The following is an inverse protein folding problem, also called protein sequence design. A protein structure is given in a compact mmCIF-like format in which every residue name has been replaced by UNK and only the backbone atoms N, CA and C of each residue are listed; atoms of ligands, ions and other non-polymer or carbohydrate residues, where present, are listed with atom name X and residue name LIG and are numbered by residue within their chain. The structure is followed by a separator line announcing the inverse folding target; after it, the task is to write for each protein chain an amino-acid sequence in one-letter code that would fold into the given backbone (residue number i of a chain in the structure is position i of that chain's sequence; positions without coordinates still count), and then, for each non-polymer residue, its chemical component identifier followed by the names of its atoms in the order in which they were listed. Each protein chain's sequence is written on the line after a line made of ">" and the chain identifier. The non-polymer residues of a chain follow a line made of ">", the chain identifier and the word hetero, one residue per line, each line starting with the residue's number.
data_IF_028082229963
#
_entry.id   IF_028082229963
#
_cell.length_a   1.000
_cell.length_b   1.000
_cell.length_c   1.000
_cell.angle_alpha   90.00
_cell.angle_beta   90.00
_cell.angle_gamma   90.00
#
_symmetry.space_group_name_H-M   'P 1'
#
loop_
_entity.id
_entity.type
_entity.pdbx_description
1 polymer ?
#
# COMPACT_ATOMS: atom_id res chain seq x y z
N UNK A 1 -12.60 40.20 -1.34
CA UNK A 1 -12.00 39.46 -0.07
C UNK A 1 -10.30 39.45 -0.41
N UNK A 2 -9.82 40.15 0.76
CA UNK A 2 -8.50 40.11 1.20
C UNK A 2 -8.09 38.94 1.59
N UNK A 3 -6.57 38.44 0.63
CA UNK A 3 -6.04 37.28 0.73
C UNK A 3 -5.15 36.93 1.58
N UNK A 4 -5.50 36.77 2.63
CA UNK A 4 -4.30 36.59 3.56
C UNK A 4 -3.02 35.28 3.39
N UNK A 5 -3.58 34.69 2.15
CA UNK A 5 -2.64 33.19 2.17
C UNK A 5 -1.52 33.80 1.10
N UNK A 6 -1.91 34.46 0.46
CA UNK A 6 -0.87 35.53 -0.45
C UNK A 6 -0.27 36.40 -0.40
N UNK A 7 -0.21 36.84 0.65
CA UNK A 7 0.77 38.06 1.41
C UNK A 7 1.81 37.48 1.26
N UNK A 8 2.79 38.27 1.05
CA UNK A 8 4.35 38.33 1.22
C UNK A 8 4.90 37.87 2.71
N UNK A 9 5.89 36.40 2.71
CA UNK A 9 6.24 36.18 3.57
C UNK A 9 7.70 36.85 3.92
N UNK A 10 7.93 37.49 4.75
CA UNK A 10 9.23 37.90 5.19
C UNK A 10 10.09 37.05 5.89
N UNK A 11 9.93 36.21 6.41
CA UNK A 11 10.66 35.03 6.82
C UNK A 11 11.25 34.37 6.15
N UNK A 12 11.33 34.53 4.50
CA UNK A 12 12.27 33.58 3.37
C UNK A 12 12.52 31.96 3.42
N UNK A 13 11.63 31.23 4.46
CA UNK A 13 11.77 30.12 4.60
C UNK A 13 10.50 29.53 4.04
N UNK A 14 11.25 28.14 2.84
CA UNK A 14 9.74 27.23 2.12
C UNK A 14 9.31 26.09 3.39
N UNK A 15 8.44 25.75 2.60
CA UNK A 15 7.90 24.82 3.50
C UNK A 15 7.96 23.35 2.54
N UNK A 16 8.61 22.44 3.09
CA UNK A 16 8.52 20.98 2.23
C UNK A 16 7.31 20.51 1.68
N UNK A 17 5.97 20.09 2.33
CA UNK A 17 5.05 19.60 3.02
C UNK A 17 4.00 20.10 3.58
N UNK A 18 2.88 20.80 3.13
CA UNK A 18 2.16 21.74 4.23
C UNK A 18 0.88 21.51 2.96
N UNK A 19 -0.73 20.66 3.83
CA UNK A 19 -1.77 20.83 3.18
C UNK A 19 -2.85 20.31 4.64
N UNK A 20 -3.31 19.30 3.78
CA UNK A 20 -4.53 18.27 4.75
C UNK A 20 -4.16 16.82 4.62
N UNK A 21 -4.74 16.78 5.94
CA UNK A 21 -4.64 15.14 6.12
C UNK A 21 -6.14 14.05 6.88
N UNK A 22 -6.30 12.96 6.85
CA UNK A 22 -7.21 12.55 7.27
C UNK A 22 -8.56 12.81 6.50
N UNK A 23 -8.67 12.65 5.17
CA UNK A 23 -9.78 13.63 4.66
C UNK A 23 -10.52 11.88 4.24
N UNK A 24 -11.93 12.02 5.35
CA UNK A 24 -12.11 10.53 4.92
C UNK A 24 -13.45 10.79 3.42
N UNK A 25 -13.24 10.61 2.14
CA UNK A 25 -14.11 11.14 1.23
C UNK A 25 -14.58 9.64 0.62
N UNK A 26 -15.46 9.41 -0.37
CA UNK A 26 -16.36 8.03 -1.07
C UNK A 26 -15.07 8.38 -2.73
N UNK A 27 -14.63 7.11 -2.46
CA UNK A 27 -14.22 6.93 -3.81
C UNK A 27 -14.24 5.55 -4.98
N UNK A 28 -14.16 5.42 -5.59
CA UNK A 28 -14.05 4.42 -6.08
C UNK A 28 -12.54 3.87 -6.36
N UNK A 29 -12.30 2.95 -6.98
CA UNK A 29 -10.97 2.37 -6.99
C UNK A 29 -11.32 1.59 -8.07
N UNK A 30 -10.22 1.98 -9.25
CA UNK A 30 -10.74 1.36 -10.65
C UNK A 30 -9.24 1.46 -11.53
N UNK A 31 -8.62 -0.02 -11.55
CA UNK A 31 -7.44 -0.42 -12.17
C UNK A 31 -7.73 -1.07 -13.66
N UNK A 32 -9.08 -0.95 -13.90
CA UNK A 32 -9.18 -2.10 -15.47
C UNK A 32 -9.77 -3.92 -14.72
N UNK A 33 -8.85 -3.85 -13.66
CA UNK A 33 -9.00 -5.05 -13.39
C UNK A 33 -9.73 -5.27 -12.18
N UNK A 34 -9.76 -4.59 -11.14
CA UNK A 34 -10.15 -4.25 -9.99
C UNK A 34 -11.66 -2.97 -9.79
N UNK A 35 -12.47 -3.10 -9.74
CA UNK A 35 -13.45 -2.10 -9.66
C UNK A 35 -14.02 -2.22 -8.50
N UNK A 36 -13.76 -1.25 -7.16
CA UNK A 36 -14.58 -1.13 -5.90
C UNK A 36 -14.97 0.44 -4.88
N UNK A 37 -16.26 0.31 -4.44
CA UNK A 37 -16.19 1.57 -4.28
C UNK A 37 -15.77 1.66 -2.88
N UNK A 38 -15.70 2.71 -1.90
CA UNK A 38 -15.43 2.68 -0.52
C UNK A 38 -15.35 4.09 0.07
N UNK A 39 -14.90 4.26 1.26
CA UNK A 39 -14.36 5.74 1.88
C UNK A 39 -13.00 5.82 1.85
N UNK A 40 -11.97 6.13 1.15
CA UNK A 40 -10.47 6.19 1.58
C UNK A 40 -10.12 7.74 2.68
N UNK A 41 -9.08 7.37 2.80
CA UNK A 41 -8.00 7.97 3.91
C UNK A 41 -7.13 9.07 2.40
N UNK A 42 -7.42 9.97 2.63
CA UNK A 42 -7.01 11.18 1.62
C UNK A 42 -5.94 12.11 2.13
N UNK A 43 -4.76 12.14 1.75
CA UNK A 43 -3.95 13.30 2.28
C UNK A 43 -3.26 13.84 0.72
N UNK A 44 -3.25 15.40 0.91
CA UNK A 44 -3.08 16.08 0.19
C UNK A 44 -1.97 17.11 0.44
N UNK A 45 -1.08 17.58 -0.14
CA UNK A 45 0.09 18.08 0.42
C UNK A 45 0.82 18.99 -0.79
N UNK A 46 1.29 19.77 -0.18
CA UNK A 46 1.82 20.91 -1.39
C UNK A 46 3.52 21.26 -0.61
N UNK A 47 4.37 21.67 -1.93
CA UNK A 47 5.49 22.66 -0.99
C UNK A 47 4.92 24.26 -1.33
N UNK A 48 5.54 24.84 -0.53
CA UNK A 48 5.19 26.41 -0.06
C UNK A 48 5.79 27.10 -0.40
N UNK A 49 6.65 28.19 -1.10
CA UNK A 49 7.23 29.12 -1.37
C UNK A 49 7.82 29.83 -0.14
N UNK A 50 9.22 29.86 -0.28
CA UNK A 50 9.56 31.06 1.04
C UNK A 50 8.59 32.51 1.02
N UNK A 51 8.22 32.80 0.00
CA UNK A 51 7.74 34.16 -0.14
C UNK A 51 6.00 33.93 0.25
N UNK A 52 5.59 33.02 0.05
CA UNK A 52 4.22 32.96 0.80
C UNK A 52 3.63 32.66 2.01
N UNK A 53 2.85 33.38 2.81
CA UNK A 53 2.10 33.22 4.22
C UNK A 53 1.75 31.97 4.57
N UNK A 54 0.91 31.51 3.27
CA UNK A 54 -0.15 30.35 3.41
C UNK A 54 -0.73 29.62 2.12
N UNK A 55 -0.92 27.85 1.99
CA UNK A 55 -1.80 27.47 1.25
C UNK A 55 -2.80 27.72 1.12
N UNK A 56 -3.86 27.27 -0.52
CA UNK A 56 -5.27 27.22 -0.53
C UNK A 56 -5.85 25.93 -0.16
N UNK A 57 -5.76 25.83 1.45
CA UNK A 57 -6.86 24.53 1.57
C UNK A 57 -7.78 23.97 1.64
N UNK A 58 -8.72 24.49 0.77
CA UNK A 58 -10.34 24.43 0.13
C UNK A 58 -9.87 23.90 -1.70
N UNK A 59 -8.88 24.19 -1.94
CA UNK A 59 -8.33 24.24 -3.20
C UNK A 59 -8.03 22.75 -3.73
N UNK A 60 -7.60 22.01 -2.30
CA UNK A 60 -7.51 20.59 -2.44
C UNK A 60 -8.39 19.90 -1.94
N UNK A 61 -9.30 20.21 -1.27
CA UNK A 61 -10.38 19.67 -1.21
C UNK A 61 -11.35 19.80 -2.82
N UNK A 62 -11.36 20.79 -3.39
CA UNK A 62 -11.95 20.43 -4.98
C UNK A 62 -10.97 19.98 -5.95
N UNK A 63 -9.29 19.74 -5.91
CA UNK A 63 -8.64 18.56 -6.65
C UNK A 63 -9.31 17.04 -6.01
N UNK A 64 -10.41 16.79 -4.89
CA UNK A 64 -10.10 15.61 -4.41
C UNK A 64 -11.29 15.29 -5.27
N UNK A 65 -11.99 15.73 -4.92
CA UNK A 65 -13.76 16.22 -5.92
C UNK A 65 -14.16 15.88 -7.21
N UNK A 66 -12.97 16.45 -8.00
CA UNK A 66 -13.11 17.12 -9.11
C UNK A 66 -12.38 15.93 -9.89
N UNK A 67 -10.84 15.62 -9.43
CA UNK A 67 -10.21 14.23 -10.63
C UNK A 67 -9.80 13.31 -9.62
N UNK A 68 -10.13 13.11 -8.32
CA UNK A 68 -10.08 11.48 -7.44
C UNK A 68 -11.16 10.99 -7.29
N UNK A 69 -12.24 11.79 -7.82
CA UNK A 69 -13.50 10.72 -6.98
C UNK A 69 -13.95 8.88 -7.94
N UNK A 70 -12.62 9.06 -8.52
CA UNK A 70 -12.47 7.47 -9.38
C UNK A 70 -11.24 7.84 -9.62
N UNK A 71 -10.44 6.91 -8.68
CA UNK A 71 -8.78 6.72 -8.98
C UNK A 71 -8.32 5.86 -9.83
N UNK A 72 -8.08 5.94 -10.51
CA UNK A 72 -7.20 5.04 -11.76
C UNK A 72 -5.87 5.66 -11.58
N UNK A 73 -4.71 4.59 -11.04
CA UNK A 73 -3.26 4.87 -10.61
C UNK A 73 -3.25 5.21 -12.07
N UNK A 74 -2.93 4.29 -13.17
CA UNK A 74 -2.45 4.46 -14.55
C UNK A 74 -2.86 6.28 -14.93
N UNK A 75 -4.00 7.20 -14.65
CA UNK A 75 -4.05 7.83 -15.07
C UNK A 75 -3.88 9.16 -13.65
N UNK A 76 -3.41 8.73 -12.47
CA UNK A 76 -2.83 9.27 -11.76
C UNK A 76 -1.95 10.53 -12.04
N UNK A 77 -0.61 10.59 -12.52
CA UNK A 77 0.13 11.67 -13.05
C UNK A 77 -0.52 12.91 -13.94
N UNK A 78 -1.77 12.60 -14.56
CA UNK A 78 -2.31 13.29 -15.24
C UNK A 78 -3.37 14.94 -14.18
N UNK A 79 -3.82 13.74 -13.41
CA UNK A 79 -4.71 14.30 -12.06
C UNK A 79 -3.63 15.21 -11.26
N UNK A 80 -2.36 14.70 -11.21
CA UNK A 80 -1.45 15.43 -10.27
C UNK A 80 -1.03 16.57 -10.79
N UNK A 81 -0.59 16.68 -12.14
CA UNK A 81 -0.29 17.68 -12.84
C UNK A 81 -1.22 18.95 -13.49
N UNK A 82 -2.65 18.58 -13.52
CA UNK A 82 -4.12 19.78 -13.05
C UNK A 82 -3.44 19.99 -11.57
N UNK A 83 -3.84 19.66 -10.32
CA UNK A 83 -3.63 19.56 -9.30
C UNK A 83 -2.56 20.73 -8.89
N UNK A 84 -0.99 20.40 -9.50
CA UNK A 84 0.18 21.34 -9.47
C UNK A 84 -0.51 22.57 -9.93
N UNK A 85 -1.23 22.87 -11.38
CA UNK A 85 -1.76 23.99 -11.61
C UNK A 85 -2.91 24.67 -10.78
N UNK A 86 -3.62 23.96 -10.24
CA UNK A 86 -4.77 24.34 -9.04
C UNK A 86 -4.17 25.27 -8.54
N UNK A 87 -3.21 24.45 -7.51
CA UNK A 87 -2.90 24.36 -6.31
C UNK A 87 -1.43 25.70 -6.54
N UNK A 88 -0.81 26.38 -7.70
CA UNK A 88 -0.08 27.00 -7.88
C UNK A 88 1.25 26.57 -7.37
N UNK A 89 1.68 25.34 -6.89
CA UNK A 89 2.66 24.93 -5.88
C UNK A 89 3.73 24.71 -7.03
N UNK A 90 5.02 24.28 -5.80
CA UNK A 90 6.34 23.79 -6.95
C UNK A 90 6.54 22.47 -6.50
N UNK A 91 5.46 21.67 -6.20
CA UNK A 91 5.37 20.17 -6.17
C UNK A 91 3.50 19.67 -4.97
N UNK A 92 3.23 18.53 -5.24
CA UNK A 92 2.42 18.18 -4.62
C UNK A 92 2.38 16.57 -4.63
N UNK A 93 2.10 16.01 -3.66
CA UNK A 93 1.49 15.18 -3.31
C UNK A 93 0.19 14.40 -2.74
N UNK A 94 -0.09 13.55 -3.19
CA UNK A 94 -1.80 13.02 -3.32
C UNK A 94 -1.39 11.29 -2.59
N UNK A 95 -1.91 11.08 -1.17
CA UNK A 95 -2.08 9.98 -1.25
C UNK A 95 -3.26 9.09 -0.82
N UNK A 96 -3.59 8.67 -1.43
CA UNK A 96 -4.98 7.83 -1.47
C UNK A 96 -5.08 6.03 -0.43
N UNK A 97 -5.75 6.23 0.34
CA UNK A 97 -5.65 4.78 0.89
C UNK A 97 -7.13 4.16 1.39
N UNK A 98 -7.35 3.10 0.89
CA UNK A 98 -8.73 2.43 0.60
C UNK A 98 -8.24 1.07 1.11
N UNK A 99 -9.20 0.07 1.62
CA UNK A 99 -9.29 -1.18 1.40
C UNK A 99 -10.19 -1.75 0.31
N UNK A 100 -9.45 -2.86 -0.56
CA UNK A 100 -9.80 -3.23 -0.95
C UNK A 100 -10.18 -5.02 -0.75
N UNK A 101 -11.32 -5.47 -1.74
CA UNK A 101 -11.54 -6.89 -1.05
C UNK A 101 -11.51 -8.05 -2.01
N UNK A 102 -10.73 -8.97 -2.37
CA UNK A 102 -10.50 -10.52 -3.11
C UNK A 102 -11.64 -11.17 -2.52
N UNK A 103 -11.80 -12.33 -3.29
CA UNK A 103 -12.59 -13.65 -3.41
C UNK A 103 -11.14 -14.31 -2.65
N UNK A 104 -11.69 -15.33 -1.77
CA UNK A 104 -11.09 -16.57 -1.39
C UNK A 104 -11.60 -17.57 -1.18
N UNK A 105 -10.77 -18.66 -2.51
CA UNK A 105 -12.03 -19.87 -1.99
C UNK A 105 -10.98 -20.98 -0.99
N UNK A 106 -12.19 -21.68 0.39
CA UNK A 106 -11.26 -22.43 1.22
C UNK A 106 -10.83 -23.84 0.57
N UNK A 107 -9.71 -24.16 0.81
CA UNK A 107 -9.08 -25.33 -0.33
C UNK A 107 -9.61 -26.46 -0.06
N UNK A 108 -10.25 -26.99 1.21
CA UNK A 108 -10.97 -28.74 1.22
C UNK A 108 -12.77 -27.96 1.28
N UNK A 109 -13.44 -27.50 1.84
CA UNK A 109 -14.81 -27.02 1.42
C UNK A 109 -14.70 -26.27 0.57
N UNK A 110 -14.11 -25.84 -0.09
CA UNK A 110 -14.71 -24.78 -1.27
C UNK A 110 -15.25 -24.05 -1.04
N UNK A 111 -15.69 -23.63 -0.18
CA UNK A 111 -16.31 -22.15 0.70
C UNK A 111 -16.01 -20.69 0.12
N UNK A 112 -16.07 -20.27 -0.53
CA UNK A 112 -16.14 -18.55 -0.94
C UNK A 112 -16.15 -17.35 0.30
N UNK A 113 -14.95 -16.67 0.44
CA UNK A 113 -15.54 -15.78 1.10
C UNK A 113 -14.26 -14.10 0.65
N UNK A 114 -14.50 -13.27 1.32
CA UNK A 114 -13.88 -12.02 1.05
C UNK A 114 -12.33 -11.76 1.87
N UNK A 115 -11.58 -11.70 1.34
CA UNK A 115 -10.42 -11.10 2.17
C UNK A 115 -9.77 -9.60 1.55
N UNK A 116 -9.90 -9.13 2.84
CA UNK A 116 -9.88 -7.47 2.17
C UNK A 116 -7.90 -7.37 2.73
N UNK A 117 -7.81 -6.30 2.09
CA UNK A 117 -6.31 -5.87 2.07
C UNK A 117 -6.29 -4.17 1.76
N UNK A 118 -5.02 -4.05 2.53
CA UNK A 118 -5.49 -2.21 2.83
C UNK A 118 -4.23 -1.83 1.69
N UNK A 119 -5.09 -0.94 0.71
CA UNK A 119 -4.38 -0.56 -0.47
C UNK A 119 -4.31 1.26 -0.24
N UNK A 120 -2.85 1.35 -0.71
CA UNK A 120 -2.37 3.14 -0.85
C UNK A 120 -1.43 2.90 -1.66
N UNK A 121 -2.42 4.21 -2.46
CA UNK A 121 -1.69 4.90 -3.85
C UNK A 121 -0.96 6.17 -3.26
N UNK A 122 0.41 6.06 -3.20
CA UNK A 122 0.89 7.76 -3.54
C UNK A 122 0.99 8.71 -4.82
N UNK A 123 0.94 9.35 -5.36
CA UNK A 123 1.46 10.42 -5.93
C UNK A 123 2.13 11.51 -6.09
N UNK A 124 3.26 12.05 -6.28
CA UNK A 124 3.84 12.52 -6.18
C UNK A 124 4.65 13.69 -7.45
N UNK A 125 4.60 14.43 -7.70
CA UNK A 125 4.26 15.30 -8.74
C UNK A 125 5.60 16.45 -8.56
N UNK A 126 6.63 17.07 -9.16
CA UNK A 126 7.16 18.14 -9.20
C UNK A 126 7.27 18.76 -10.53
N UNK A 127 7.54 19.90 -10.91
CA UNK A 127 7.99 20.07 -12.28
C UNK A 127 8.66 19.55 -12.88
N UNK A 128 9.54 18.69 -12.93
CA UNK A 128 10.23 17.85 -13.64
C UNK A 128 9.81 16.16 -13.69
N UNK A 129 9.84 16.12 -12.74
CA UNK A 129 9.64 14.50 -12.38
C UNK A 129 8.17 14.19 -11.72
N UNK A 130 7.68 12.97 -11.62
CA UNK A 130 6.33 12.32 -11.44
C UNK A 130 6.40 10.93 -10.90
N UNK A 131 6.43 10.54 -9.71
CA UNK A 131 6.52 8.90 -9.15
C UNK A 131 5.26 8.68 -9.22
N UNK A 132 4.26 7.36 -9.49
CA UNK A 132 3.43 6.71 -8.79
C UNK A 132 3.92 5.56 -7.77
N UNK A 133 3.65 5.25 -6.50
CA UNK A 133 3.56 4.03 -5.33
C UNK A 133 2.44 3.72 -5.22
N UNK A 134 2.50 2.02 -5.39
CA UNK A 134 1.21 1.10 -4.98
C UNK A 134 1.76 0.54 -3.71
N UNK A 135 1.22 0.74 -2.42
CA UNK A 135 0.92 -0.26 -1.48
C UNK A 135 0.76 -1.23 -1.49
N UNK A 136 0.40 -2.59 -1.23
CA UNK A 136 -0.94 -3.66 -0.49
C UNK A 136 -0.45 -4.03 0.51
N UNK A 137 -0.82 -4.08 1.89
CA UNK A 137 -0.46 -4.77 2.74
C UNK A 137 -1.28 -6.31 3.09
N UNK A 138 -1.29 -7.13 3.22
CA UNK A 138 -1.71 -8.06 3.57
C UNK A 138 -1.58 -8.79 4.57
N UNK A 139 -2.16 -10.33 5.06
CA UNK A 139 -2.21 -11.36 5.84
C UNK A 139 -1.74 -12.34 5.15
N UNK A 140 -0.97 -12.96 6.20
CA UNK A 140 -0.35 -14.66 5.56
C UNK A 140 -0.28 -15.34 7.08
N UNK A 141 -0.11 -16.89 7.24
CA UNK A 141 0.51 -17.45 8.33
C UNK A 141 1.90 -17.53 8.28
N UNK A 142 2.52 -17.72 8.87
CA UNK A 142 4.16 -17.71 9.33
C UNK A 142 4.58 -18.56 10.11
N UNK A 143 5.06 -19.88 9.92
CA UNK A 143 5.82 -20.80 11.00
C UNK A 143 7.26 -20.74 11.39
N UNK A 144 7.73 -20.65 12.22
CA UNK A 144 9.06 -20.76 12.15
C UNK A 144 9.77 -22.17 11.90
N UNK A 145 10.68 -22.33 11.47
CA UNK A 145 11.37 -22.78 10.57
C UNK A 145 12.14 -23.49 12.02
N UNK A 146 12.99 -22.74 12.57
CA UNK A 146 13.79 -22.94 13.50
C UNK A 146 13.34 -23.85 14.92
N UNK A 147 11.38 -22.92 15.15
CA UNK A 147 10.66 -24.03 16.09
C UNK A 147 10.40 -24.99 15.84
N UNK A 148 9.85 -25.64 14.48
CA UNK A 148 9.80 -26.81 14.24
C UNK A 148 10.72 -27.54 14.51
N UNK A 149 12.13 -27.44 14.09
CA UNK A 149 13.20 -27.78 14.13
C UNK A 149 13.82 -28.64 15.40
N UNK A 150 13.30 -27.94 16.53
CA UNK A 150 13.94 -28.06 18.08
C UNK A 150 13.00 -28.37 18.96
N UNK A 151 11.40 -28.39 18.44
CA UNK A 151 10.10 -29.30 19.41
C UNK A 151 10.19 -31.30 18.88
N UNK A 152 9.71 -31.31 19.80
CA UNK A 152 9.62 -32.95 19.48
C UNK A 152 8.09 -32.96 18.64
N UNK A 153 7.28 -31.60 19.07
CA UNK A 153 5.99 -31.84 18.62
C UNK A 153 5.44 -30.42 18.27
N UNK A 154 4.38 -29.77 16.98
CA UNK A 154 4.36 -28.67 17.56
C UNK A 154 5.27 -28.08 16.64
N UNK A 155 5.32 -26.69 16.22
CA UNK A 155 5.48 -25.56 16.04
C UNK A 155 5.16 -23.93 16.16
N UNK A 156 5.52 -23.22 16.83
CA UNK A 156 5.18 -21.39 17.19
C UNK A 156 4.47 -20.97 15.61
N UNK A 157 3.25 -20.42 15.30
CA UNK A 157 3.15 -20.17 14.48
C UNK A 157 2.17 -18.75 14.76
N UNK A 158 2.42 -17.62 13.77
CA UNK A 158 1.27 -16.33 13.89
C UNK A 158 1.00 -16.34 12.75
N UNK A 159 0.13 -14.40 12.79
CA UNK A 159 -0.20 -13.90 11.61
C UNK A 159 1.41 -12.83 11.47
N UNK A 160 1.10 -12.71 10.29
CA UNK A 160 2.49 -11.92 9.63
C UNK A 160 1.70 -11.14 8.60
N UNK A 161 1.99 -9.60 8.73
CA UNK A 161 1.48 -8.59 7.99
C UNK A 161 2.65 -8.20 6.80
N UNK A 162 2.40 -8.68 5.81
CA UNK A 162 3.26 -8.18 4.54
C UNK A 162 2.72 -7.08 3.61
N UNK A 163 3.48 -6.09 3.61
CA UNK A 163 3.39 -4.63 2.46
C UNK A 163 4.48 -5.09 1.57
N UNK A 164 3.70 -4.99 -0.39
CA UNK A 164 4.39 -4.77 -1.02
C UNK A 164 4.05 -3.02 -1.76
N UNK A 165 5.20 -2.51 -1.85
CA UNK A 165 4.89 -0.83 -2.03
C UNK A 165 5.50 -1.16 -3.94
N UNK A 166 5.07 -1.15 -5.07
CA UNK A 166 5.81 -0.98 -5.85
C UNK A 166 5.68 0.51 -6.93
N UNK A 167 6.72 1.18 -7.23
CA UNK A 167 7.14 2.40 -7.29
C UNK A 167 7.29 2.67 -8.89
N UNK A 168 6.12 2.58 -9.80
CA UNK A 168 5.96 3.67 -11.42
C UNK A 168 7.05 4.91 -11.14
N UNK A 169 7.32 5.18 -12.66
CA UNK A 169 7.52 6.53 -13.49
C UNK A 169 6.53 7.08 -14.01
N UNK A 170 6.27 8.45 -14.64
CA UNK A 170 5.49 9.05 -15.65
C UNK A 170 5.03 8.33 -16.74
N UNK A 171 6.16 7.15 -17.78
CA UNK A 171 5.82 6.43 -18.71
C UNK A 171 4.99 4.90 -18.18
N UNK A 172 5.94 4.76 -16.70
CA UNK A 172 4.78 3.26 -16.64
C UNK A 172 4.87 3.83 -14.96
N UNK A 173 3.50 4.37 -14.47
CA UNK A 173 2.95 4.77 -13.54
C UNK A 173 2.51 3.61 -12.39
N UNK A 174 1.84 2.84 -13.14
CA UNK A 174 1.19 1.56 -12.10
C UNK A 174 1.80 0.19 -13.05
N UNK A 175 3.05 -0.37 -13.03
CA UNK A 175 3.82 -1.16 -13.51
C UNK A 175 3.04 -2.47 -12.79
N UNK A 176 2.51 -2.81 -11.64
CA UNK A 176 1.89 -4.10 -11.22
C UNK A 176 0.56 -4.00 -10.61
N UNK A 177 -0.64 -4.49 -11.38
CA UNK A 177 -1.97 -4.37 -10.61
C UNK A 177 -2.18 -4.82 -9.33
N UNK A 178 -2.97 -3.87 -8.54
CA UNK A 178 -3.36 -5.20 -7.36
C UNK A 178 -3.71 -5.77 -7.01
N UNK A 179 -4.22 -6.86 -7.99
CA UNK A 179 -4.49 -8.28 -7.74
C UNK A 179 -3.60 -8.75 -8.19
N UNK A 180 -2.20 -8.91 -8.82
CA UNK A 180 -0.99 -9.61 -9.02
C UNK A 180 -0.30 -9.34 -7.82
N UNK A 181 -0.26 -8.25 -7.23
CA UNK A 181 0.48 -8.50 -5.73
C UNK A 181 -0.23 -8.72 -4.73
N UNK A 182 -1.55 -8.57 -4.86
CA UNK A 182 -2.13 -9.61 -3.57
C UNK A 182 -1.95 -11.13 -3.68
N UNK A 183 -1.13 -11.38 -4.93
CA UNK A 183 -1.90 -12.50 -5.41
C UNK A 183 -0.19 -13.39 -5.06
N UNK A 184 0.80 -12.13 -5.08
CA UNK A 184 2.20 -12.61 -4.83
C UNK A 184 2.69 -12.42 -3.26
N UNK A 185 1.85 -11.62 -3.04
CA UNK A 185 2.14 -11.80 -1.30
C UNK A 185 1.39 -12.83 -0.63
N UNK A 186 -0.21 -13.36 -0.92
CA UNK A 186 -0.83 -14.43 -0.15
C UNK A 186 0.27 -15.75 -0.76
N UNK A 187 1.02 -15.88 -2.00
CA UNK A 187 1.57 -16.98 -1.84
C UNK A 187 2.97 -17.47 -1.38
N UNK A 188 3.44 -16.11 -0.72
CA UNK A 188 4.82 -16.36 -0.09
C UNK A 188 5.14 -16.87 1.46
N UNK A 189 4.01 -16.64 2.17
CA UNK A 189 3.72 -17.46 3.54
C UNK A 189 3.48 -18.33 3.57
N UNK A 190 3.73 -19.60 4.94
CA UNK A 190 3.38 -20.77 4.94
C UNK A 190 2.03 -21.42 5.20
N UNK A 191 1.13 -20.25 5.26
CA UNK A 191 -0.01 -20.63 4.78
C UNK A 191 -0.44 -19.59 4.60
N UNK A 192 -2.34 -19.36 3.79
CA UNK A 192 -2.76 -18.78 3.46
C UNK A 192 -3.88 -18.01 4.44
N UNK A 193 -4.21 -16.66 5.06
CA UNK A 193 -5.10 -16.49 5.95
C UNK A 193 -6.82 -16.49 5.37
N UNK A 194 -7.44 -17.30 5.97
CA UNK A 194 -8.66 -16.86 5.07
C UNK A 194 -10.15 -16.90 6.05
N UNK A 195 -10.62 -16.09 5.96
CA UNK A 195 -11.78 -15.64 7.16
C UNK A 195 -13.03 -16.89 7.27
N UNK A 196 -13.29 -17.61 5.99
CA UNK A 196 -14.34 -18.63 6.25
C UNK A 196 -13.86 -20.21 6.10
N UNK A 197 -13.40 -20.88 7.26
CA UNK A 197 -12.72 -21.88 7.40
C UNK A 197 -13.27 -22.92 7.72
N UNK A 198 -13.56 -24.02 7.39
CA UNK A 198 -14.64 -25.21 8.11
C UNK A 198 -13.78 -26.43 8.49
N UNK A 199 -13.82 -27.01 9.59
CA UNK A 199 -12.21 -27.99 10.03
C UNK A 199 -11.75 -28.85 8.99
N UNK A 200 -12.40 -29.16 8.25
CA UNK A 200 -11.34 -30.26 6.84
C UNK A 200 -10.14 -28.96 6.31
N UNK A 201 -10.97 -27.59 6.09
CA UNK A 201 -10.06 -27.02 5.98
C UNK A 201 -8.98 -26.59 6.54
N UNK A 202 -9.37 -25.83 7.91
CA UNK A 202 -8.40 -25.51 8.98
C UNK A 202 -7.18 -26.77 9.20
N UNK A 203 -7.48 -27.91 8.68
CA UNK A 203 -6.20 -29.30 8.88
C UNK A 203 -5.93 -29.30 7.75
N UNK A 204 -6.17 -28.52 6.32
CA UNK A 204 -5.05 -28.27 5.19
C UNK A 204 -4.33 -26.87 5.60
N UNK A 205 -5.11 -26.09 6.13
CA UNK A 205 -3.89 -24.71 6.60
C UNK A 205 -2.89 -24.84 7.43
N UNK A 206 -3.25 -25.81 8.54
CA UNK A 206 -2.72 -26.41 9.82
C UNK A 206 -1.31 -26.97 9.16
N UNK A 207 -1.65 -28.11 8.11
CA UNK A 207 -0.51 -28.77 7.60
C UNK A 207 0.56 -28.16 6.56
N UNK A 208 -0.65 -27.28 5.97
CA UNK A 208 0.48 -26.65 4.96
C UNK A 208 1.53 -25.76 5.42
N UNK A 209 1.01 -25.33 6.76
CA UNK A 209 1.75 -23.82 7.14
C UNK A 209 3.38 -24.87 7.90
N UNK A 210 2.84 -26.21 8.41
CA UNK A 210 4.06 -27.08 9.11
C UNK A 210 4.58 -27.69 7.99
N UNK A 211 4.16 -27.67 6.95
CA UNK A 211 5.05 -28.13 5.54
C UNK A 211 5.50 -27.38 5.30
N UNK A 212 5.64 -26.06 5.03
CA UNK A 212 6.56 -25.28 4.73
C UNK A 212 6.60 -24.02 5.80
N UNK A 213 7.42 -24.08 6.55
CA UNK A 213 7.64 -22.79 7.51
C UNK A 213 8.96 -21.67 6.85
N UNK A 214 8.85 -20.81 7.39
CA UNK A 214 9.88 -19.82 6.60
C UNK A 214 10.06 -18.61 7.57
N UNK A 215 11.04 -18.03 7.33
CA UNK A 215 11.33 -16.96 8.45
C UNK A 215 10.98 -15.82 7.94
N UNK A 216 10.70 -14.55 8.75
CA UNK A 216 10.30 -13.16 8.12
C UNK A 216 11.67 -12.53 6.88
N UNK A 217 12.61 -13.32 6.92
CA UNK A 217 13.73 -12.93 5.72
C UNK A 217 13.23 -13.57 4.38
N UNK A 218 12.82 -14.60 4.81
CA UNK A 218 12.03 -15.53 3.69
C UNK A 218 11.53 -14.79 2.73
N UNK A 219 10.51 -14.51 3.61
CA UNK A 219 9.16 -13.96 2.59
C UNK A 219 9.56 -12.33 1.84
N UNK A 220 10.51 -12.15 3.03
CA UNK A 220 10.72 -10.44 1.99
C UNK A 220 11.66 -10.89 0.89
N UNK A 221 12.74 -11.62 0.71
CA UNK A 221 13.90 -12.89 -0.83
C UNK A 221 12.98 -13.12 -1.83
N UNK A 222 11.61 -13.83 -1.09
CA UNK A 222 11.20 -14.77 -2.10
C UNK A 222 10.27 -13.41 -2.92
N UNK A 223 9.40 -12.16 -2.47
CA UNK A 223 8.68 -11.77 -3.19
C UNK A 223 9.95 -10.66 -3.61
N UNK A 224 10.95 -10.29 -3.08
CA UNK A 224 11.64 -9.23 -4.08
C UNK A 224 12.33 -10.05 -5.28
N UNK A 225 12.68 -11.06 -4.84
CA UNK A 225 12.93 -12.10 -6.47
C UNK A 225 11.88 -11.92 -7.39
N UNK A 226 11.09 -12.32 -7.13
CA UNK A 226 9.89 -11.52 -7.95
C UNK A 226 9.43 -10.66 -8.82
N UNK A 227 9.58 -9.78 -7.53
CA UNK A 227 9.67 -8.23 -8.48
C UNK A 227 10.56 -7.49 -8.92
N UNK A 228 12.05 -8.94 -8.73
CA UNK A 228 13.30 -8.03 -9.91
C UNK A 228 13.65 -8.70 -11.06
N UNK A 229 12.74 -10.17 -11.29
CA UNK A 229 12.27 -10.59 -12.34
C UNK A 229 11.66 -9.89 -13.57
N UNK A 230 10.41 -9.12 -12.57
CA UNK A 230 9.55 -8.21 -13.45
C UNK A 230 10.60 -6.86 -13.92
N UNK A 231 11.68 -6.42 -13.02
CA UNK A 231 11.94 -5.13 -13.33
C UNK A 231 11.88 -4.23 -12.58
N UNK A 232 10.66 -4.03 -10.95
CA UNK A 232 10.33 -4.07 -10.58
C UNK A 232 11.10 -2.62 -9.74
N UNK A 233 11.07 -1.66 -9.37
CA UNK A 233 11.57 -0.30 -8.21
C UNK A 233 10.57 -0.88 -7.30
N UNK A 234 10.73 -1.58 -5.81
CA UNK A 234 9.75 -1.41 -5.06
C UNK A 234 10.70 -2.01 -3.50
N UNK A 235 9.49 -1.92 -2.44
CA UNK A 235 10.15 -2.26 -0.90
C UNK A 235 9.28 -3.00 -0.65
N UNK A 236 9.60 -3.72 0.29
CA UNK A 236 9.02 -4.76 1.01
C UNK A 236 9.07 -4.85 2.11
N UNK A 237 8.33 -5.11 2.88
CA UNK A 237 8.25 -4.95 4.40
C UNK A 237 7.23 -6.31 5.10
N UNK A 238 7.69 -6.76 6.17
CA UNK A 238 7.02 -7.83 6.65
C UNK A 238 7.41 -7.67 8.12
N UNK A 239 6.17 -7.71 9.11
CA UNK A 239 6.16 -8.07 10.10
C UNK A 239 5.41 -9.21 10.55
N UNK A 240 6.15 -10.00 11.42
CA UNK A 240 5.53 -11.33 12.44
C UNK A 240 5.10 -10.28 13.73
N UNK A 241 3.85 -10.99 13.85
CA UNK A 241 3.36 -10.41 15.40
C UNK A 241 3.58 -12.01 16.23
N UNK A 242 4.76 -12.45 16.43
CA UNK A 242 5.02 -12.96 17.49
C UNK A 242 4.42 -13.41 18.59
N UNK A 243 3.68 -14.81 18.19
CA UNK A 243 3.49 -15.59 19.41
C UNK A 243 3.83 -16.04 20.62
N UNK A 244 4.84 -15.94 21.02
CA UNK A 244 5.71 -16.60 22.16
C UNK A 244 6.71 -15.15 22.65
N UNK A 245 6.93 -13.92 21.84
CA UNK A 245 7.81 -13.10 22.59
C UNK A 245 6.45 -11.49 22.54
N UNK A 246 7.46 -10.80 23.60
CA UNK A 246 6.27 -9.53 23.93
C UNK A 246 7.12 -8.65 22.80
N UNK A 247 7.08 -8.84 21.89
CA UNK A 247 7.33 -7.73 20.83
C UNK A 247 7.64 -8.54 19.08
N UNK A 248 7.65 -7.72 17.99
CA UNK A 248 7.14 -8.52 16.65
C UNK A 248 8.66 -8.28 15.92
N UNK A 249 9.04 -9.49 15.12
CA UNK A 249 10.11 -9.80 14.44
C UNK A 249 9.18 -8.67 12.87
N UNK A 250 11.08 -8.20 12.42
CA UNK A 250 10.26 -7.40 11.21
C UNK A 250 11.31 -7.16 10.17
N UNK A 251 11.31 -7.20 8.73
CA UNK A 251 12.19 -6.77 8.35
C UNK A 251 11.69 -6.09 6.52
N UNK A 252 12.64 -5.23 6.25
CA UNK A 252 12.48 -4.40 5.20
C UNK A 252 13.48 -4.74 4.50
N UNK A 253 13.23 -4.60 2.62
CA UNK A 253 14.01 -4.54 1.72
C UNK A 253 13.43 -3.34 0.41
N UNK A 254 14.47 -2.39 0.46
CA UNK A 254 14.68 -1.89 -0.79
C UNK A 254 15.17 -2.41 -2.00
N UNK A 255 14.72 -1.74 -3.25
CA UNK A 255 15.24 -2.77 -4.57
C UNK A 255 14.92 -1.00 -5.58
N UNK A 256 15.98 -0.97 -6.20
CA UNK A 256 15.87 0.40 -7.35
C UNK A 256 16.13 -0.13 -8.47
N UNK A 257 15.57 -0.23 -9.40
CA UNK A 257 16.16 -0.59 -10.77
C UNK A 257 16.85 0.50 -11.30
#
# INVERSE_FOLDING_TARGET
>A
MHDIQNEPDRRGIAIDEVGISGLRYPLTFDDGHTRQQGIADISVTVGLQADRRGTHMSRMIALVHEEVATLTPQELPLALKRGLTLLDAPSLALTLSLPIATSVTAPASRQESWQTHDVTVTGRITTSDCTVATAVTTHVTSLCPCSKAISDYGAHNQRSEITLEITGTADAPYPLPVHEIVGLLRATGSAPVIPLVKRPDERVITMQAYDYPVFVEDLIRDISLTCRDKALTHTVTAKNFESIHSHNAIATLHHTC
#
